data_IF_362686134014
#
_entry.id   IF_362686134014
#
_cell.length_a   1.000
_cell.length_b   1.000
_cell.length_c   1.000
_cell.angle_alpha   90.00
_cell.angle_beta   90.00
_cell.angle_gamma   90.00
#
_symmetry.space_group_name_H-M   'P 1'
#
loop_
_entity.id
_entity.type
_entity.pdbx_description
1 polymer ?
#
# COMPACT_ATOMS: atom_id res chain seq x y z
N UNK A 1 -11.53 11.96 10.56
CA UNK A 1 -12.64 11.24 10.38
C UNK A 1 -12.85 9.97 11.82
N UNK A 2 -13.40 9.95 12.85
CA UNK A 2 -13.51 9.37 13.97
C UNK A 2 -14.13 7.88 13.32
N UNK A 3 -13.55 6.74 12.84
CA UNK A 3 -13.39 5.55 12.77
C UNK A 3 -14.36 4.99 13.94
N UNK A 4 -15.09 4.04 14.06
CA UNK A 4 -16.08 3.01 14.99
C UNK A 4 -14.27 2.06 14.88
N UNK A 5 -14.50 1.18 16.60
CA UNK A 5 -14.22 -0.14 16.28
C UNK A 5 -14.88 -0.86 15.92
N UNK A 6 -14.02 -2.04 15.10
CA UNK A 6 -15.15 -2.78 14.10
C UNK A 6 -15.74 -2.29 12.85
N UNK A 7 -15.24 -1.34 12.40
CA UNK A 7 -15.68 -0.65 10.71
C UNK A 7 -14.26 -1.58 10.10
N UNK A 8 -14.44 -2.11 9.02
CA UNK A 8 -13.35 -2.63 7.63
C UNK A 8 -12.53 -1.28 7.36
N UNK A 9 -11.14 -1.56 7.42
CA UNK A 9 -10.35 -0.55 6.92
C UNK A 9 -9.88 -0.54 5.02
N UNK A 10 -9.60 0.94 4.88
CA UNK A 10 -9.63 1.02 3.48
C UNK A 10 -8.56 -0.52 2.55
N UNK A 11 -7.66 -1.13 3.10
CA UNK A 11 -7.07 -2.18 3.00
C UNK A 11 -8.03 -3.30 3.15
N UNK A 12 -8.94 -3.48 4.22
CA UNK A 12 -9.89 -4.54 4.12
C UNK A 12 -10.96 -4.59 3.32
N UNK A 13 -11.31 -3.41 2.73
CA UNK A 13 -12.43 -3.84 1.79
C UNK A 13 -11.58 -3.68 0.47
N UNK A 14 -10.65 -3.11 -0.10
CA UNK A 14 -9.77 -3.62 -1.33
C UNK A 14 -9.57 -4.68 -1.26
N UNK A 15 -8.42 -5.24 -0.23
CA UNK A 15 -8.31 -6.86 -0.72
C UNK A 15 -9.39 -7.70 -0.93
N UNK A 16 -10.52 -7.56 0.17
CA UNK A 16 -11.40 -8.45 0.00
C UNK A 16 -12.53 -8.19 -1.36
N UNK A 17 -12.32 -7.35 -2.01
CA UNK A 17 -12.78 -6.67 -3.46
C UNK A 17 -11.22 -7.48 -4.28
N UNK A 18 -10.52 -7.55 -4.15
CA UNK A 18 -9.22 -8.31 -5.09
C UNK A 18 -9.42 -9.66 -5.16
N UNK A 19 -9.47 -10.09 -3.90
CA UNK A 19 -9.40 -11.76 -3.76
C UNK A 19 -11.08 -12.09 -4.21
N UNK A 20 -11.94 -11.42 -3.73
CA UNK A 20 -13.09 -11.81 -4.75
C UNK A 20 -13.01 -11.72 -6.07
N UNK A 21 -12.45 -10.69 -7.03
CA UNK A 21 -11.97 -10.70 -8.30
C UNK A 21 -11.48 -11.62 -8.91
N UNK A 22 -9.98 -11.85 -8.17
CA UNK A 22 -9.48 -12.80 -8.46
C UNK A 22 -10.06 -14.44 -8.49
N UNK A 23 -10.99 -14.57 -7.47
CA UNK A 23 -11.87 -16.27 -7.30
C UNK A 23 -12.75 -16.08 -8.39
N UNK A 24 -13.57 -14.80 -8.88
CA UNK A 24 -14.65 -15.11 -9.28
C UNK A 24 -14.39 -14.94 -11.18
N UNK A 25 -13.14 -14.63 -11.33
CA UNK A 25 -12.42 -14.02 -12.91
C UNK A 25 -13.64 -13.05 -13.29
N UNK A 26 -14.39 -12.36 -12.49
CA UNK A 26 -15.23 -11.15 -13.21
C UNK A 26 -15.00 -9.92 -12.66
N UNK A 27 -14.74 -8.74 -13.14
CA UNK A 27 -14.99 -7.36 -12.50
C UNK A 27 -16.25 -6.80 -12.49
N UNK A 28 -17.04 -6.17 -11.36
CA UNK A 28 -18.35 -5.54 -11.62
C UNK A 28 -18.19 -4.21 -12.00
N UNK A 29 -17.17 -3.75 -11.86
CA UNK A 29 -16.73 -2.09 -12.64
C UNK A 29 -16.15 -2.63 -14.33
N UNK A 30 -16.25 -2.27 -15.05
CA UNK A 30 -15.74 -2.70 -16.38
C UNK A 30 -14.86 -1.98 -16.66
N UNK A 31 -14.53 -0.21 -15.99
CA UNK A 31 -13.78 0.66 -16.53
C UNK A 31 -12.80 1.27 -15.16
N UNK A 32 -12.41 0.15 -14.43
CA UNK A 32 -11.91 0.37 -13.44
C UNK A 32 -10.35 -0.44 -13.53
N UNK A 33 -9.31 0.39 -14.03
CA UNK A 33 -8.27 -0.56 -14.15
C UNK A 33 -7.37 -0.84 -13.40
N UNK A 34 -7.02 -0.05 -11.99
CA UNK A 34 -6.12 -0.66 -10.30
C UNK A 34 -7.14 0.04 -9.39
N UNK A 35 -7.16 -0.72 -8.59
CA UNK A 35 -7.30 -0.06 -7.02
C UNK A 35 -6.52 -0.10 -6.32
N UNK A 36 -6.35 0.91 -5.25
CA UNK A 36 -5.36 0.79 -4.18
C UNK A 36 -6.21 1.42 -2.67
N UNK A 37 -5.80 0.83 -1.79
CA UNK A 37 -6.45 1.25 -0.11
C UNK A 37 -5.32 2.32 -0.24
N UNK A 38 -6.44 3.95 0.52
CA UNK A 38 -5.07 5.02 1.20
C UNK A 38 -5.63 4.63 2.38
N UNK A 39 -4.97 4.56 3.36
CA UNK A 39 -5.07 4.95 4.96
C UNK A 39 -4.42 6.27 5.45
N UNK A 40 -3.42 6.99 4.64
CA UNK A 40 -3.08 7.89 5.29
C UNK A 40 -2.56 8.87 4.25
N UNK A 41 -3.13 10.21 4.71
CA UNK A 41 -3.06 11.46 3.44
C UNK A 41 -2.24 12.45 4.60
N UNK A 42 -0.79 12.95 3.76
CA UNK A 42 -0.01 13.93 4.63
C UNK A 42 0.41 14.47 3.22
N UNK A 43 0.70 16.07 3.52
CA UNK A 43 1.96 17.08 2.40
C UNK A 43 2.77 15.66 2.01
N UNK A 44 3.26 16.55 0.62
CA UNK A 44 4.91 15.52 0.71
C UNK A 44 6.23 15.89 0.74
N UNK A 45 6.06 16.13 1.68
CA UNK A 45 7.30 16.41 2.49
C UNK A 45 8.15 14.81 3.35
N UNK A 46 8.86 14.95 3.39
CA UNK A 46 9.96 13.53 4.13
C UNK A 46 9.04 13.61 5.58
N UNK A 47 9.35 14.38 6.52
CA UNK A 47 9.12 15.09 7.54
C UNK A 47 7.83 14.59 7.96
N UNK A 48 6.69 14.85 6.88
CA UNK A 48 5.53 14.93 7.38
C UNK A 48 5.07 13.40 6.82
N UNK A 49 5.64 12.81 6.00
CA UNK A 49 5.16 11.81 5.55
C UNK A 49 5.51 10.56 6.51
N UNK A 50 6.83 10.48 7.08
CA UNK A 50 7.79 10.06 8.47
C UNK A 50 7.11 10.00 9.68
N UNK A 51 6.01 10.98 9.80
CA UNK A 51 5.49 11.55 10.96
C UNK A 51 3.76 10.65 10.83
N UNK A 52 3.18 10.88 9.88
CA UNK A 52 1.89 10.49 8.97
C UNK A 52 1.76 8.66 9.13
N UNK A 53 3.26 8.13 8.89
CA UNK A 53 3.29 6.73 8.31
C UNK A 53 3.37 6.21 10.07
N UNK A 54 3.69 6.58 10.57
CA UNK A 54 4.11 5.50 11.93
C UNK A 54 2.62 5.17 12.51
N UNK A 55 1.98 5.48 12.77
CA UNK A 55 0.74 4.97 13.29
C UNK A 55 0.01 3.59 12.66
N UNK A 56 0.45 3.76 10.90
CA UNK A 56 0.34 3.02 10.14
C UNK A 56 1.36 1.95 10.17
N UNK A 57 2.47 2.01 10.79
CA UNK A 57 3.91 0.71 10.74
C UNK A 57 3.02 0.14 11.99
N UNK A 58 2.99 0.68 12.85
CA UNK A 58 2.56 0.52 14.01
C UNK A 58 1.88 -0.71 14.26
N UNK A 59 0.42 -0.56 13.49
CA UNK A 59 -0.52 -1.66 12.84
C UNK A 59 -0.23 -2.37 12.02
N UNK A 60 0.00 -2.10 10.83
CA UNK A 60 1.14 -3.51 10.02
C UNK A 60 2.17 -4.02 10.51
N UNK A 61 3.06 -3.72 11.01
CA UNK A 61 4.14 -4.15 11.58
C UNK A 61 4.39 -3.93 12.88
N UNK A 62 4.12 -4.79 13.82
CA UNK A 62 4.10 -4.56 15.25
C UNK A 62 5.55 -5.19 15.83
N UNK A 63 5.78 -4.59 16.62
CA UNK A 63 7.46 -5.10 17.18
C UNK A 63 7.15 -6.35 17.90
N UNK A 64 6.14 -6.52 18.19
CA UNK A 64 5.71 -7.78 18.81
C UNK A 64 5.85 -8.73 18.40
N UNK A 65 5.79 -8.55 17.09
CA UNK A 65 4.85 -9.93 16.09
C UNK A 65 6.40 -10.61 16.20
N UNK A 66 5.72 -12.19 16.63
CA UNK A 66 6.84 -13.46 16.47
C UNK A 66 7.38 -13.83 15.70
N UNK A 67 6.69 -13.69 14.18
CA UNK A 67 7.40 -13.63 13.30
C UNK A 67 7.83 -12.81 11.58
N UNK A 68 8.86 -11.99 11.86
CA UNK A 68 8.99 -11.50 11.13
C UNK A 68 8.39 -11.19 9.60
N UNK A 69 8.21 -9.98 8.95
CA UNK A 69 7.41 -9.65 7.99
C UNK A 69 8.41 -9.64 6.88
N UNK A 70 8.55 -9.53 6.04
CA UNK A 70 9.14 -8.64 4.62
C UNK A 70 8.44 -7.98 3.92
N UNK A 71 8.54 -7.09 3.79
CA UNK A 71 8.05 -6.11 3.23
C UNK A 71 8.65 -5.10 2.15
N UNK A 72 8.11 -4.60 0.95
CA UNK A 72 8.61 -3.84 0.00
C UNK A 72 8.00 -2.23 0.12
N UNK A 73 8.72 -1.35 -0.45
CA UNK A 73 8.41 0.22 -0.80
C UNK A 73 7.90 0.57 -1.89
N UNK A 74 6.88 1.06 -2.55
CA UNK A 74 6.69 1.54 -3.61
C UNK A 74 6.53 2.75 -3.95
N UNK A 75 6.65 3.51 -4.76
CA UNK A 75 6.90 5.13 -5.03
C UNK A 75 6.17 5.68 -6.42
N UNK A 76 5.64 6.12 -6.46
CA UNK A 76 4.52 6.71 -7.60
C UNK A 76 4.04 7.91 -7.95
N UNK A 77 4.76 9.12 -8.30
CA UNK A 77 4.50 10.14 -8.46
C UNK A 77 3.68 10.68 -9.88
N UNK A 78 2.92 11.10 -9.50
CA UNK A 78 1.27 11.87 -10.52
C UNK A 78 1.40 13.41 -10.40
N UNK A 79 2.04 14.18 -11.79
CA UNK A 79 1.97 15.20 -11.76
C UNK A 79 2.70 16.14 -11.20
N UNK A 80 3.87 15.92 -10.12
CA UNK A 80 4.40 15.91 -9.04
C UNK A 80 5.97 16.18 -9.87
N UNK A 81 6.43 17.63 -9.08
CA UNK A 81 8.35 17.73 -9.95
C UNK A 81 9.07 18.37 -8.64
N UNK A 82 10.16 18.15 -8.59
CA UNK A 82 10.91 18.72 -7.51
C UNK A 82 10.82 17.42 -6.03
N UNK A 83 10.40 16.44 -6.08
CA UNK A 83 10.28 15.89 -4.92
C UNK A 83 11.30 14.38 -5.05
N UNK A 84 12.25 14.14 -4.09
CA UNK A 84 13.10 12.91 -4.14
C UNK A 84 12.59 11.36 -3.90
N UNK A 85 11.88 10.97 -4.69
CA UNK A 85 11.30 9.66 -4.44
C UNK A 85 11.93 8.62 -3.81
N UNK A 86 13.31 8.63 -3.86
CA UNK A 86 14.27 7.76 -2.98
C UNK A 86 14.56 8.38 -1.71
N UNK A 87 14.87 9.68 -1.69
CA UNK A 87 14.60 9.91 0.07
C UNK A 87 13.20 9.44 0.66
N UNK A 88 12.07 9.92 0.34
CA UNK A 88 10.94 9.18 0.89
C UNK A 88 10.95 7.79 0.97
N UNK A 89 11.30 7.11 0.00
CA UNK A 89 11.32 5.43 0.37
C UNK A 89 11.94 5.30 1.41
N UNK A 90 13.45 5.87 1.54
CA UNK A 90 14.21 5.30 2.82
C UNK A 90 13.48 6.06 4.03
N UNK A 91 13.16 7.26 4.18
CA UNK A 91 12.34 7.56 5.37
C UNK A 91 11.52 7.09 5.92
N UNK A 92 10.38 6.27 4.54
CA UNK A 92 9.23 4.71 4.93
C UNK A 92 10.09 3.86 5.89
N UNK A 93 11.23 3.37 4.78
CA UNK A 93 12.05 2.42 5.45
C UNK A 93 12.57 2.31 6.70
N UNK A 94 12.83 3.43 7.29
CA UNK A 94 13.46 3.89 8.32
C UNK A 94 12.65 3.63 9.36
N UNK A 95 10.98 3.70 9.65
CA UNK A 95 9.89 4.15 9.91
C UNK A 95 9.30 2.74 10.25
N UNK A 96 9.91 1.19 9.52
CA UNK A 96 9.68 0.47 10.03
C UNK A 96 10.41 -0.42 11.14
N UNK A 97 10.42 -0.58 12.09
CA UNK A 97 11.01 -1.60 12.90
C UNK A 97 11.48 -2.76 13.00
N UNK A 98 12.87 -3.19 13.40
CA UNK A 98 13.15 -4.57 13.49
C UNK A 98 11.87 -5.26 14.37
N UNK A 99 11.89 -6.67 13.91
CA UNK A 99 12.98 -7.51 12.91
C UNK A 99 12.22 -7.74 11.67
N UNK A 100 11.67 -6.80 11.16
CA UNK A 100 11.01 -6.79 9.50
C UNK A 100 12.01 -6.03 8.78
N UNK A 101 11.80 -6.86 7.43
CA UNK A 101 12.81 -6.41 6.63
C UNK A 101 12.51 -6.37 5.07
N UNK A 102 13.41 -5.49 4.59
CA UNK A 102 13.13 -5.09 2.91
C UNK A 102 13.36 -6.53 1.86
N UNK A 103 12.40 -7.14 1.00
CA UNK A 103 12.54 -7.94 0.35
C UNK A 103 11.55 -7.34 -1.13
N UNK A 104 12.04 -6.90 -1.85
CA UNK A 104 11.73 -6.82 -3.28
C UNK A 104 11.22 -7.74 -3.85
N UNK A 105 11.40 -9.48 -3.72
CA UNK A 105 11.56 -10.36 -4.76
C UNK A 105 10.28 -10.93 -3.95
N UNK A 106 10.08 -10.97 -2.70
CA UNK A 106 8.95 -12.10 -2.17
C UNK A 106 8.34 -10.99 -0.60
N UNK A 107 7.90 -10.40 -1.45
CA UNK A 107 7.27 -9.07 0.45
C UNK A 107 6.08 -9.64 0.61
N UNK A 108 5.86 -9.58 2.11
CA UNK A 108 4.25 -10.21 2.67
C UNK A 108 3.52 -9.40 2.42
N UNK A 109 3.99 -7.81 2.25
CA UNK A 109 3.08 -6.77 2.91
C UNK A 109 3.88 -6.00 1.65
N UNK A 110 3.16 -5.06 0.82
CA UNK A 110 4.04 -3.77 0.16
C UNK A 110 3.06 -2.97 0.62
N UNK A 111 4.40 -1.27 1.21
CA UNK A 111 3.62 -0.08 1.10
C UNK A 111 3.73 0.60 -0.02
N UNK A 112 2.88 1.42 -0.30
CA UNK A 112 2.02 2.03 -1.70
C UNK A 112 2.60 3.62 -1.16
N UNK A 113 3.25 4.40 -1.23
CA UNK A 113 3.57 5.70 -1.40
C UNK A 113 2.87 6.56 -3.45
N UNK A 114 1.71 6.94 -3.10
CA UNK A 114 1.58 7.45 -4.48
C UNK A 114 1.66 9.25 -3.80
N UNK A 115 2.57 10.10 -4.68
CA UNK A 115 2.65 11.21 -4.46
C UNK A 115 1.85 12.38 -5.80
N UNK A 116 0.52 13.05 -5.49
CA UNK A 116 -0.08 13.64 -6.71
C UNK A 116 -0.25 15.06 -6.10
N UNK A 117 0.54 15.40 -7.13
CA UNK A 117 1.12 17.08 -6.76
C UNK A 117 1.98 17.43 -5.31
N UNK A 118 1.13 17.62 -4.46
CA UNK A 118 1.44 18.41 -2.83
C UNK A 118 1.34 16.86 -2.25
N UNK A 119 0.46 16.17 -2.22
CA UNK A 119 -0.47 15.14 -1.27
C UNK A 119 0.51 13.82 -1.35
N UNK A 120 0.53 13.42 -0.18
CA UNK A 120 0.67 11.65 -0.60
C UNK A 120 -0.10 11.04 0.36
N UNK A 121 -0.30 10.15 -0.38
CA UNK A 121 -1.40 9.08 -0.29
C UNK A 121 -0.53 7.82 0.13
N UNK A 122 -0.89 7.35 0.98
CA UNK A 122 -0.17 5.67 1.68
C UNK A 122 -0.82 4.85 2.11
N UNK A 123 -0.57 3.53 1.06
CA UNK A 123 -1.38 2.45 1.69
C UNK A 123 -0.48 1.17 1.68
N UNK A 124 -0.98 0.27 2.66
CA UNK A 124 -0.20 -1.31 2.37
C UNK A 124 -1.47 -2.59 1.99
N UNK A 125 -0.78 -3.14 1.02
CA UNK A 125 -1.26 -4.08 0.88
C UNK A 125 -0.67 -5.01 1.29
N UNK A 126 -1.31 -6.37 0.32
CA UNK A 126 -0.59 -7.82 0.50
C UNK A 126 -0.80 -8.71 -1.13
N UNK A 127 -0.01 -9.52 -0.89
CA UNK A 127 0.25 -10.37 -2.21
C UNK A 127 0.22 -9.52 -3.59
N UNK A 128 0.80 -8.46 -3.52
CA UNK A 128 0.96 -7.28 -4.62
C UNK A 128 1.01 -8.04 -5.93
N UNK A 129 2.25 -8.96 -6.45
CA UNK A 129 2.65 -9.55 -7.13
C UNK A 129 1.31 -10.56 -7.66
N UNK A 130 0.71 -11.50 -6.83
CA UNK A 130 -0.10 -12.44 -6.86
C UNK A 130 -1.54 -11.70 -7.20
N UNK A 131 -1.63 -10.47 -6.92
CA UNK A 131 -2.94 -9.74 -7.14
C UNK A 131 -3.23 -8.76 -8.92
N UNK A 132 -1.77 -9.20 -9.40
CA UNK A 132 -1.08 -8.38 -10.42
C UNK A 132 -1.18 -6.90 -10.41
N UNK A 133 -0.62 -6.50 -9.11
CA UNK A 133 0.01 -5.04 -8.71
C UNK A 133 -1.32 -4.30 -9.26
N UNK A 134 -2.77 -4.91 -8.05
CA UNK A 134 -3.74 -4.76 -7.88
C UNK A 134 -4.72 -4.00 -9.43
N UNK A 135 -4.01 -4.61 -10.13
CA UNK A 135 -4.81 -4.16 -11.86
C UNK A 135 -5.86 -4.69 -12.09
N UNK A 136 -6.85 -4.72 -11.51
CA UNK A 136 -8.67 -5.55 -11.35
C UNK A 136 -8.79 -6.16 -12.90
N UNK A 137 -8.51 -5.19 -13.72
CA UNK A 137 -8.99 -5.60 -15.10
C UNK A 137 -7.82 -6.71 -15.61
N UNK A 138 -6.51 -6.44 -15.45
CA UNK A 138 -6.03 -7.68 -15.81
C UNK A 138 -5.98 -8.85 -14.94
N UNK A 139 -6.42 -8.84 -13.40
CA UNK A 139 -6.90 -10.10 -12.69
C UNK A 139 -8.09 -10.88 -13.17
N UNK A 140 -8.73 -9.96 -13.92
CA UNK A 140 -10.05 -10.71 -14.20
C UNK A 140 -9.95 -10.71 -15.71
N UNK A 141 -9.20 -10.21 -16.45
CA UNK A 141 -9.16 -11.29 -17.84
C UNK A 141 -8.76 -12.59 -17.69
N UNK A 142 -9.91 -13.19 -19.06
CA UNK A 142 -8.62 -14.42 -19.11
C UNK A 142 -7.16 -14.01 -19.62
N UNK A 143 -6.74 -15.60 -18.94
CA UNK A 143 -5.11 -15.98 -19.21
C UNK A 143 -4.97 -15.77 -21.06
N UNK A 144 -4.06 -15.44 -21.80
CA UNK A 144 -3.90 -16.15 -22.85
C UNK A 144 -3.84 -17.37 -23.40
#
# INVERSE_FOLDING_TARGET
MNRRTGDPTPTDIVQHMMSSAASIRKQMPRFILRILPVEVASCASEEEISNAIKPLVARHFPTEARTPKKFAVLYEAHATTGIDGMAIINSVVMTVPEPHKVDHDNPDKTIIIQVVKTICLVGVVEKYKEHLKYNLRQLTSPEP
#
